data_IF_530167640941
#
_entry.id   IF_530167640941
#
_cell.length_a   1.000
_cell.length_b   1.000
_cell.length_c   1.000
_cell.angle_alpha   90.00
_cell.angle_beta   90.00
_cell.angle_gamma   90.00
#
_symmetry.space_group_name_H-M   'P 1'
#
loop_
_entity.id
_entity.type
_entity.pdbx_description
1 polymer ?
#
# COMPACT_ATOMS: atom_id res chain seq x y z
N UNK A 1 14.34 -14.25 -2.81
CA UNK A 1 14.00 -13.55 -3.35
C UNK A 1 14.81 -12.13 -2.46
N UNK A 2 14.86 -11.68 -1.34
CA UNK A 2 15.85 -9.92 -1.12
C UNK A 2 16.89 -11.05 -0.85
N UNK A 3 17.54 -11.77 0.10
CA UNK A 3 18.89 -12.53 0.42
C UNK A 3 19.29 -12.98 -0.78
N UNK A 4 18.61 -13.67 -1.97
CA UNK A 4 19.17 -13.63 -3.36
C UNK A 4 20.46 -12.40 -4.12
N UNK A 5 19.37 -11.41 -4.01
CA UNK A 5 19.88 -9.87 -4.45
C UNK A 5 20.60 -9.01 -3.35
N UNK A 6 20.83 -9.35 -2.52
CA UNK A 6 21.96 -8.71 -1.12
C UNK A 6 20.11 -7.50 -0.90
N UNK A 7 19.31 -7.50 -1.13
CA UNK A 7 18.27 -6.52 -0.52
C UNK A 7 18.37 -5.74 1.36
N UNK A 8 18.69 -4.75 1.29
CA UNK A 8 18.47 -4.76 2.71
C UNK A 8 17.24 -4.10 3.40
N UNK A 9 17.13 -3.35 2.11
CA UNK A 9 14.97 -2.75 2.32
C UNK A 9 14.23 -3.43 1.16
N UNK A 10 12.81 -3.60 2.24
CA UNK A 10 12.07 -4.21 0.45
C UNK A 10 10.81 -3.11 0.81
N UNK A 11 10.53 -2.89 -0.07
CA UNK A 11 9.22 -2.20 -0.49
C UNK A 11 8.55 -3.75 -1.09
N UNK A 12 7.39 -3.48 -0.06
CA UNK A 12 5.82 -4.67 -0.89
C UNK A 12 4.74 -3.57 -0.86
N UNK A 13 4.71 -4.30 -2.08
CA UNK A 13 3.12 -3.95 -3.00
C UNK A 13 2.36 -5.24 -2.64
N UNK A 14 1.13 -5.40 -3.51
CA UNK A 14 0.51 -6.48 -4.00
C UNK A 14 -0.41 -6.46 -5.13
N UNK A 15 -0.29 -7.49 -5.92
CA UNK A 15 -0.50 -7.78 -6.80
C UNK A 15 -2.00 -6.98 -7.49
N UNK A 16 -3.16 -6.76 -6.71
CA UNK A 16 -4.69 -6.73 -6.87
C UNK A 16 -4.58 -4.63 -6.56
N UNK A 17 -2.94 -4.57 -6.60
CA UNK A 17 -3.40 -2.47 -6.33
C UNK A 17 -2.81 -1.76 -7.45
N UNK A 18 -3.43 -2.22 -8.69
CA UNK A 18 -3.02 -1.48 -9.90
C UNK A 18 -2.41 -0.44 -10.17
N UNK A 19 -2.83 0.33 -9.10
CA UNK A 19 -2.39 2.43 -9.21
C UNK A 19 -1.16 2.47 -7.86
N UNK A 20 -0.61 1.51 -7.57
CA UNK A 20 0.36 1.62 -6.00
C UNK A 20 1.45 2.46 -7.08
N UNK A 21 1.90 4.10 -6.24
CA UNK A 21 2.31 5.12 -6.83
C UNK A 21 3.88 5.01 -6.32
N UNK A 22 4.89 4.70 -7.81
CA UNK A 22 6.40 5.14 -7.54
C UNK A 22 6.59 6.37 -6.47
N UNK A 23 6.42 7.17 -7.05
CA UNK A 23 5.88 8.92 -6.41
C UNK A 23 6.38 8.59 -4.62
N UNK A 24 5.19 7.74 -4.37
CA UNK A 24 4.48 7.44 -3.03
C UNK A 24 5.46 6.76 -2.53
N UNK A 25 6.61 5.69 -3.55
CA UNK A 25 7.10 4.55 -2.76
C UNK A 25 8.78 5.72 -2.36
N UNK A 26 8.84 6.23 -3.43
CA UNK A 26 9.97 7.66 -3.05
C UNK A 26 9.75 7.96 -2.17
N UNK A 27 9.11 9.06 -1.64
CA UNK A 27 9.00 9.77 -0.31
C UNK A 27 8.82 8.72 1.16
N UNK A 28 8.44 7.58 0.82
CA UNK A 28 8.51 6.89 2.10
C UNK A 28 9.54 6.77 2.06
N UNK A 29 10.37 6.39 1.36
CA UNK A 29 11.95 5.47 1.23
C UNK A 29 12.92 6.50 2.31
N UNK A 30 12.53 7.41 1.80
CA UNK A 30 13.32 8.88 2.20
C UNK A 30 12.96 9.19 3.87
N UNK A 31 11.92 9.19 4.11
CA UNK A 31 11.34 9.71 5.67
C UNK A 31 11.57 7.90 6.27
N UNK A 32 11.76 6.64 5.96
CA UNK A 32 12.63 5.45 6.45
C UNK A 32 13.55 5.41 6.64
N UNK A 33 14.34 6.04 5.97
CA UNK A 33 15.69 6.54 6.04
C UNK A 33 15.92 7.45 7.25
N UNK A 34 15.38 8.56 6.70
CA UNK A 34 15.20 9.78 7.75
C UNK A 34 15.33 9.01 9.20
N UNK A 35 14.11 8.43 9.44
CA UNK A 35 13.75 7.96 10.77
C UNK A 35 14.71 6.55 11.11
N UNK A 36 15.56 6.00 10.14
CA UNK A 36 15.94 4.82 10.73
C UNK A 36 15.20 4.08 11.04
N UNK A 37 14.34 3.47 10.77
CA UNK A 37 13.26 2.40 11.07
C UNK A 37 13.05 1.14 10.64
N UNK A 38 12.38 0.22 10.84
CA UNK A 38 12.44 -1.44 10.76
C UNK A 38 11.72 -1.11 9.61
N UNK A 39 10.45 -0.24 10.08
CA UNK A 39 8.61 -0.93 9.13
C UNK A 39 8.40 0.68 8.87
N UNK A 40 7.69 1.37 7.99
CA UNK A 40 7.52 2.13 7.33
C UNK A 40 5.99 1.73 6.41
N UNK A 41 4.85 3.05 7.12
CA UNK A 41 3.89 2.49 5.70
C UNK A 41 2.99 4.08 6.17
N UNK A 42 2.31 4.28 4.84
CA UNK A 42 1.69 6.06 4.56
C UNK A 42 0.21 5.95 5.60
N UNK A 43 -0.15 6.05 6.50
CA UNK A 43 -1.33 6.33 6.49
C UNK A 43 -2.61 7.49 6.02
N UNK A 44 -3.73 6.93 5.17
CA UNK A 44 -4.33 8.02 4.66
C UNK A 44 -4.25 8.06 3.26
N UNK A 45 -3.97 6.99 2.33
CA UNK A 45 -3.92 6.72 1.15
C UNK A 45 -5.22 6.23 0.77
N UNK A 46 -5.40 6.26 -0.53
CA UNK A 46 -6.47 5.28 -0.86
C UNK A 46 -6.20 4.02 -0.45
N UNK A 47 -7.28 3.34 -0.06
CA UNK A 47 -6.76 1.95 -0.66
C UNK A 47 -7.03 1.46 -1.69
N UNK A 48 -5.94 0.31 -1.38
CA UNK A 48 -5.50 -0.31 -2.93
C UNK A 48 -4.07 0.61 -3.85
N UNK A 49 -3.84 1.33 -2.96
CA UNK A 49 -2.37 2.42 -3.20
C UNK A 49 -1.32 2.11 -2.53
N UNK A 50 -1.88 1.71 -1.16
CA UNK A 50 -0.78 1.37 -0.17
C UNK A 50 0.06 0.17 -0.59
N UNK A 51 1.90 0.43 0.16
CA UNK A 51 2.48 -0.37 0.09
C UNK A 51 3.33 -0.11 1.34
N UNK A 52 3.92 -0.92 1.74
CA UNK A 52 5.36 -0.88 2.84
C UNK A 52 6.42 -1.05 2.72
N UNK A 53 7.49 -0.11 3.39
CA UNK A 53 9.12 -0.47 3.30
C UNK A 53 9.23 -0.69 4.70
N UNK A 54 10.10 -2.05 4.29
CA UNK A 54 10.40 -3.38 5.80
C UNK A 54 11.93 -3.15 5.56
N UNK A 55 12.92 -3.61 6.67
CA UNK A 55 14.25 -3.62 7.04
C UNK A 55 13.92 -5.54 6.32
N UNK A 56 15.42 -5.80 5.71
CA UNK A 56 15.22 -7.44 5.64
C UNK A 56 15.37 -7.71 7.00
N UNK A 57 16.21 -7.13 7.69
CA UNK A 57 16.46 -7.62 9.20
C UNK A 57 15.36 -7.83 10.28
N UNK A 58 14.30 -6.93 9.78
CA UNK A 58 12.80 -6.61 10.43
C UNK A 58 12.43 -7.88 10.13
N UNK A 59 12.36 -8.43 9.13
CA UNK A 59 11.36 -9.78 8.44
C UNK A 59 12.41 -10.78 8.65
N UNK A 60 13.86 -11.50 9.10
CA UNK A 60 13.96 -12.28 9.39
C UNK A 60 13.59 -12.38 11.07
N UNK A 61 13.63 -11.26 11.92
CA UNK A 61 13.12 -11.40 13.10
C UNK A 61 11.94 -11.75 13.04
N UNK A 62 10.82 -11.32 12.22
CA UNK A 62 9.70 -11.80 12.45
C UNK A 62 9.45 -13.20 11.84
N UNK A 63 10.35 -14.06 11.16
CA UNK A 63 10.00 -15.41 10.47
C UNK A 63 11.08 -15.97 11.35
N UNK A 64 12.29 -15.98 12.31
CA UNK A 64 12.32 -16.53 13.15
C UNK A 64 11.32 -16.56 15.08
N UNK A 65 10.53 -15.76 15.38
CA UNK A 65 9.32 -15.51 16.01
C UNK A 65 7.80 -16.02 15.75
N UNK A 66 7.75 -16.54 14.52
CA UNK A 66 6.41 -17.11 14.14
C UNK A 66 6.43 -18.53 14.03
N UNK A 67 5.62 -19.18 14.76
CA UNK A 67 5.32 -20.63 14.36
C UNK A 67 4.95 -20.92 12.83
N UNK A 68 4.98 -22.11 12.20
CA UNK A 68 4.55 -22.43 10.87
C UNK A 68 2.75 -22.12 10.68
N UNK A 69 1.93 -21.85 11.40
CA UNK A 69 0.27 -22.00 11.33
C UNK A 69 0.02 -20.73 11.86
N UNK A 70 0.96 -19.74 11.95
CA UNK A 70 0.77 -18.34 12.86
C UNK A 70 0.07 -17.56 11.60
N UNK A 71 -1.32 -16.94 11.95
CA UNK A 71 -1.70 -16.30 10.79
C UNK A 71 -1.00 -15.19 10.15
N UNK A 72 -0.12 -14.80 10.71
CA UNK A 72 0.94 -13.32 10.90
C UNK A 72 1.97 -14.16 9.95
N UNK A 73 2.27 -15.60 9.11
CA UNK A 73 2.59 -15.45 8.18
C UNK A 73 2.25 -14.73 6.99
N UNK A 74 0.78 -15.20 6.60
CA UNK A 74 0.72 -14.41 5.29
C UNK A 74 0.60 -13.27 5.26
N UNK A 75 0.38 -12.59 5.93
CA UNK A 75 0.47 -11.05 6.63
C UNK A 75 1.84 -10.42 7.33
N UNK A 76 2.64 -10.81 7.24
CA UNK A 76 3.95 -10.20 7.74
C UNK A 76 4.27 -8.91 8.15
N UNK A 77 3.63 -8.30 8.22
CA UNK A 77 4.00 -6.75 8.50
C UNK A 77 2.81 -6.32 9.87
N UNK A 78 1.75 -7.19 9.90
CA UNK A 78 0.79 -6.97 10.84
C UNK A 78 1.41 -7.23 12.19
N UNK A 79 2.32 -8.48 11.93
CA UNK A 79 2.74 -9.10 13.51
C UNK A 79 3.78 -7.53 14.06
N UNK A 80 4.23 -7.22 13.03
CA UNK A 80 5.43 -5.64 13.41
C UNK A 80 4.46 -4.63 13.73
N UNK A 81 3.38 -4.66 13.08
CA UNK A 81 2.92 -3.49 13.97
C UNK A 81 1.70 -3.92 14.89
N UNK A 82 1.39 -5.16 15.20
CA UNK A 82 0.88 -5.81 16.48
C UNK A 82 2.33 -5.58 17.68
N UNK A 83 3.77 -5.61 17.54
CA UNK A 83 4.44 -5.45 18.65
C UNK A 83 5.19 -4.01 17.98
N UNK A 84 4.90 -2.53 18.61
CA UNK A 84 5.40 -1.77 18.39
C UNK A 84 6.97 -1.31 19.34
N UNK A 85 6.82 -2.00 20.37
CA UNK A 85 7.86 -2.17 21.19
C UNK A 85 8.96 -3.05 20.52
N UNK A 86 9.26 -3.81 19.59
CA UNK A 86 10.36 -4.65 19.45
C UNK A 86 10.64 -3.86 17.83
N UNK A 87 9.80 -3.16 17.44
CA UNK A 87 10.14 -2.48 15.62
C UNK A 87 9.94 -1.32 16.09
N UNK A 88 10.92 -0.54 15.47
CA UNK A 88 11.24 0.92 14.97
C UNK A 88 10.41 1.27 14.18
N UNK A 89 8.90 1.71 14.13
CA UNK A 89 7.40 1.80 13.38
C UNK A 89 7.80 3.27 12.52
N UNK A 90 7.23 3.41 11.81
CA UNK A 90 7.72 5.14 11.03
C UNK A 90 6.27 4.99 10.46
N UNK A 91 5.34 5.38 11.13
CA UNK A 91 4.11 5.94 10.02
C UNK A 91 4.02 7.24 9.47
N UNK A 92 3.79 7.88 8.39
CA UNK A 92 3.71 8.85 7.34
C UNK A 92 2.63 8.89 7.02
N UNK A 93 2.51 10.39 7.38
CA UNK A 93 0.86 11.37 6.58
C UNK A 93 1.73 11.45 5.42
N UNK A 94 0.26 10.96 4.32
CA UNK A 94 0.20 11.56 2.54
C UNK A 94 0.21 13.40 2.50
N UNK A 95 0.85 13.91 1.30
CA UNK A 95 0.39 15.34 1.02
C UNK A 95 -1.15 15.25 1.12
N UNK A 96 -1.51 16.56 2.21
CA UNK A 96 -3.12 16.68 2.25
C UNK A 96 -3.78 16.03 0.41
N UNK A 97 -3.37 16.97 -0.62
CA UNK A 97 -3.39 16.53 -2.00
C UNK A 97 -3.97 15.15 -2.33
N UNK A 98 -3.16 14.06 -1.91
CA UNK A 98 -3.02 12.41 -1.84
C UNK A 98 -4.04 11.86 -0.85
N UNK A 99 -4.17 13.13 0.23
CA UNK A 99 -4.80 12.25 1.22
C UNK A 99 -6.49 11.72 1.11
N UNK A 100 -6.70 10.81 0.66
CA UNK A 100 -8.34 10.23 0.49
C UNK A 100 -8.71 8.62 0.59
N UNK A 101 -8.73 8.52 2.26
CA UNK A 101 -8.88 7.26 3.12
C UNK A 101 -10.08 6.72 2.67
N UNK A 102 -11.04 7.14 2.27
CA UNK A 102 -12.18 7.17 1.52
C UNK A 102 -12.40 6.22 0.38
N UNK A 103 -11.74 6.70 -0.84
CA UNK A 103 -11.28 6.02 -1.70
C UNK A 103 -11.10 4.39 -1.88
N UNK A 104 -11.37 3.88 -3.05
CA UNK A 104 -11.20 2.27 -3.29
C UNK A 104 -10.86 2.30 -4.28
N UNK A 105 -9.17 1.85 -4.07
CA UNK A 105 -8.54 1.21 -5.98
C UNK A 105 -8.18 0.00 -5.86
N UNK A 106 -8.24 -0.87 -5.20
CA UNK A 106 -8.24 -2.13 -5.47
C UNK A 106 -8.84 -2.87 -6.39
N UNK A 107 -8.21 -4.31 -6.44
CA UNK A 107 -9.35 -5.09 -7.42
C UNK A 107 -10.07 -6.02 -6.43
N UNK A 108 -10.76 -6.36 -5.52
CA UNK A 108 -11.08 -7.51 -4.96
C UNK A 108 -12.79 -7.95 -5.64
N UNK A 109 -13.51 -7.28 -6.16
CA UNK A 109 -14.72 -7.23 -6.85
C UNK A 109 -14.81 -6.58 -8.33
N UNK A 110 -16.08 -7.23 -8.61
CA UNK A 110 -16.16 -7.15 -10.16
C UNK A 110 -16.22 -5.12 -10.49
N UNK A 111 -16.74 -4.53 -9.19
CA UNK A 111 -16.92 -3.46 -9.39
C UNK A 111 -16.05 -2.49 -9.02
N UNK A 112 -15.06 -2.91 -8.15
CA UNK A 112 -13.26 -2.65 -8.39
C UNK A 112 -12.67 -2.55 -9.77
N UNK A 113 -12.85 -3.78 -10.30
CA UNK A 113 -12.21 -4.04 -11.90
C UNK A 113 -13.08 -2.74 -12.53
N UNK A 114 -14.52 -2.55 -12.46
CA UNK A 114 -15.24 -1.62 -13.22
C UNK A 114 -14.41 -0.52 -12.71
N UNK A 115 -14.29 0.19 -11.77
CA UNK A 115 -13.85 1.48 -11.45
C UNK A 115 -12.07 1.59 -12.41
N UNK A 116 -11.72 0.66 -11.59
CA UNK A 116 -10.61 0.25 -12.54
C UNK A 116 -10.68 0.44 -13.72
N UNK A 117 -11.17 -0.17 -14.49
CA UNK A 117 -11.39 0.11 -15.83
C UNK A 117 -11.43 1.71 -16.67
N UNK A 118 -12.27 1.50 -15.61
CA UNK A 118 -13.16 3.47 -15.98
C UNK A 118 -11.66 4.57 -16.50
N UNK A 119 -10.66 4.34 -14.90
CA UNK A 119 -9.47 5.04 -14.52
C UNK A 119 -8.93 5.08 -15.34
N UNK A 120 -8.32 3.60 -15.79
CA UNK A 120 -7.71 3.48 -17.19
C UNK A 120 -7.83 4.13 -18.62
N UNK A 121 -9.20 3.83 -18.67
CA UNK A 121 -9.52 4.15 -19.78
C UNK A 121 -9.08 5.66 -20.31
N UNK A 122 -9.45 6.44 -19.09
CA UNK A 122 -9.28 8.34 -19.13
C UNK A 122 -7.90 8.20 -19.13
N UNK A 123 -7.10 8.11 -18.27
CA UNK A 123 -5.84 8.04 -17.84
C UNK A 123 -4.80 7.58 -18.59
N UNK A 124 -4.46 6.24 -19.15
CA UNK A 124 -3.35 5.85 -19.41
C UNK A 124 -2.94 6.05 -20.70
N UNK A 125 -2.38 6.20 -21.04
CA UNK A 125 -1.17 6.35 -21.93
C UNK A 125 -0.65 5.49 -22.27
N UNK A 126 0.08 4.50 -22.98
CA UNK A 126 1.42 3.94 -23.56
C UNK A 126 2.61 4.17 -23.19
N UNK A 127 3.19 3.38 -22.28
CA UNK A 127 4.70 3.67 -21.51
C UNK A 127 4.41 4.51 -20.64
N UNK A 128 3.55 5.36 -20.43
CA UNK A 128 3.65 6.23 -19.19
C UNK A 128 2.50 5.61 -18.07
N UNK A 129 3.06 5.77 -16.74
CA UNK A 129 2.82 5.64 -15.20
C UNK A 129 1.63 6.58 -14.80
N UNK A 130 0.11 6.13 -14.54
CA UNK A 130 -0.77 7.02 -14.26
C UNK A 130 -0.32 7.26 -13.21
N UNK A 131 -0.06 8.72 -12.85
CA UNK A 131 0.17 9.10 -11.32
C UNK A 131 -1.44 9.08 -10.73
N UNK A 132 -0.80 9.09 -9.27
CA UNK A 132 -2.03 8.75 -8.28
C UNK A 132 -2.61 10.43 -8.44
N UNK A 133 -1.93 11.19 -8.00
CA UNK A 133 -2.34 12.42 -8.73
C UNK A 133 -3.74 12.36 -9.81
N UNK A 134 -3.21 12.17 -10.51
CA UNK A 134 -3.97 12.23 -11.90
C UNK A 134 -5.44 11.83 -11.67
N UNK A 135 -4.84 10.38 -10.45
CA UNK A 135 -6.47 9.75 -10.27
C UNK A 135 -7.34 10.65 -9.58
N UNK A 136 -6.91 10.79 -8.52
CA UNK A 136 -7.37 11.73 -7.54
C UNK A 136 -8.00 12.97 -7.73
N UNK A 137 -7.63 13.81 -8.84
CA UNK A 137 -8.37 14.55 -9.75
C UNK A 137 -9.48 14.53 -10.31
N UNK A 138 -9.62 13.48 -10.90
CA UNK A 138 -10.73 12.55 -11.69
C UNK A 138 -11.65 12.24 -11.11
N UNK A 139 -11.37 11.51 -9.83
CA UNK A 139 -12.24 10.89 -8.71
C UNK A 139 -13.13 12.47 -8.28
N UNK A 140 -12.22 13.70 -7.80
CA UNK A 140 -12.78 14.61 -7.37
C UNK A 140 -13.71 15.29 -8.38
N UNK A 141 -13.53 15.30 -9.62
CA UNK A 141 -14.07 16.09 -10.41
C UNK A 141 -15.45 15.16 -10.91
N UNK A 142 -15.02 14.08 -10.98
CA UNK A 142 -16.57 13.20 -11.30
C UNK A 142 -16.85 11.85 -10.35
N UNK A 143 -17.31 12.84 -9.20
CA UNK A 143 -17.45 11.92 -8.31
C UNK A 143 -18.76 10.52 -7.98
N UNK A 144 -18.95 10.15 -9.32
CA UNK A 144 -20.24 9.41 -9.68
C UNK A 144 -19.16 7.87 -9.68
N UNK A 145 -18.12 8.73 -10.11
CA UNK A 145 -17.09 7.16 -10.03
C UNK A 145 -16.58 6.58 -9.03
N UNK A 146 -16.74 7.34 -7.83
CA UNK A 146 -16.42 6.81 -6.86
C UNK A 146 -17.79 5.90 -6.27
N UNK A 147 -19.23 5.83 -6.81
CA UNK A 147 -20.02 5.47 -6.17
C UNK A 147 -19.95 4.26 -7.04
N UNK A 148 -19.11 3.95 -7.39
CA UNK A 148 -18.86 2.07 -8.40
C UNK A 148 -18.65 1.13 -7.11
N UNK A 149 -17.58 1.17 -6.63
CA UNK A 149 -17.39 0.59 -5.38
C UNK A 149 -17.68 1.47 -3.68
N UNK A 150 -17.76 2.51 -3.44
CA UNK A 150 -17.87 3.17 -2.42
C UNK A 150 -18.59 2.19 -1.12
N UNK A 151 -19.68 1.56 -1.69
CA UNK A 151 -20.46 0.83 -0.91
C UNK A 151 -19.96 -0.61 -0.03
N UNK A 152 -18.69 -0.95 -0.97
CA UNK A 152 -18.19 -2.38 -0.73
C UNK A 152 -17.19 -2.39 0.92
N UNK A 153 -17.33 -2.71 1.26
CA UNK A 153 -16.87 -2.80 2.83
C UNK A 153 -15.16 -3.69 2.33
N UNK A 154 -14.02 -3.24 2.81
CA UNK A 154 -13.25 -3.49 3.26
C UNK A 154 -13.24 -4.79 4.28
N UNK A 155 -12.55 -5.69 3.50
CA UNK A 155 -12.08 -7.33 4.73
C UNK A 155 -11.19 -7.24 5.55
N UNK A 156 -11.38 -7.54 7.28
CA UNK A 156 -10.46 -7.46 8.08
C UNK A 156 -9.44 -8.88 7.72
N UNK A 157 -8.18 -8.84 8.50
CA UNK A 157 -7.48 -9.86 8.74
C UNK A 157 -8.35 -11.04 9.21
N UNK A 158 -8.98 -12.06 8.56
CA UNK A 158 -9.46 -13.19 9.64
C UNK A 158 -10.90 -13.33 9.15
N UNK A 159 -11.69 -12.07 8.57
CA UNK A 159 -13.23 -12.05 8.15
C UNK A 159 -13.21 -13.11 7.08
#
# INVERSE_FOLDING_TARGET
AASQVGAKIIVRATGDNPLCSPEAIDWALAKHHKADSDYTFVNGLPIGVAFSVVNYDALCRVHQLLESLNPHREHVTSFIEANPGQFKIKVVEPPPELKRPHLRLTVDTEEDLSLIREIYSRLYKPGQIIKLRDVIDLLDQEPELTKINTHIRQKSVGE
#
